data_IF_400434673381
#
_entry.id   IF_400434673381
#
_cell.length_a   1.000
_cell.length_b   1.000
_cell.length_c   1.000
_cell.angle_alpha   90.00
_cell.angle_beta   90.00
_cell.angle_gamma   90.00
#
_symmetry.space_group_name_H-M   'P 1'
#
loop_
_entity.id
_entity.type
_entity.pdbx_description
1 polymer ?
#
# COMPACT_ATOMS: atom_id res chain seq x y z
N UNK A 1 -28.14 -0.59 -45.41
CA UNK A 1 -29.02 -0.01 -43.75
C UNK A 1 -27.81 1.25 -43.89
N UNK A 2 -28.54 2.57 -43.85
CA UNK A 2 -28.19 4.05 -44.05
C UNK A 2 -26.74 3.97 -43.25
N UNK A 3 -25.62 4.65 -43.67
CA UNK A 3 -24.33 4.84 -43.18
C UNK A 3 -24.71 5.81 -41.63
N UNK A 4 -25.94 6.77 -41.79
CA UNK A 4 -26.37 7.38 -40.40
C UNK A 4 -26.83 5.97 -39.96
N UNK A 5 -28.10 5.51 -39.86
CA UNK A 5 -28.76 4.64 -38.91
C UNK A 5 -27.59 3.93 -38.83
N UNK A 6 -26.80 2.87 -39.36
CA UNK A 6 -25.43 2.47 -38.11
C UNK A 6 -24.76 2.95 -37.43
N UNK A 7 -24.34 3.99 -37.72
CA UNK A 7 -23.67 4.97 -37.02
C UNK A 7 -24.31 5.10 -35.83
N UNK A 8 -25.86 5.46 -35.68
CA UNK A 8 -26.71 6.20 -35.00
C UNK A 8 -26.33 5.12 -33.40
N UNK A 9 -26.81 3.72 -34.36
CA UNK A 9 -27.59 2.87 -33.39
C UNK A 9 -26.63 1.20 -32.80
N UNK A 10 -25.60 1.83 -33.84
CA UNK A 10 -24.42 0.65 -33.92
C UNK A 10 -23.11 0.95 -33.14
N UNK A 11 -22.51 2.09 -33.79
CA UNK A 11 -21.05 2.36 -33.39
C UNK A 11 -21.00 3.35 -32.30
N UNK A 12 -22.31 4.20 -31.96
CA UNK A 12 -21.68 5.21 -30.74
C UNK A 12 -22.10 4.21 -29.88
N UNK A 13 -23.57 3.18 -29.49
CA UNK A 13 -23.48 2.65 -28.54
C UNK A 13 -22.58 2.05 -28.07
N UNK A 14 -21.90 1.15 -29.41
CA UNK A 14 -20.87 0.43 -29.08
C UNK A 14 -19.39 1.18 -28.10
N UNK A 15 -18.93 2.10 -28.85
CA UNK A 15 -18.29 2.91 -28.19
C UNK A 15 -18.56 3.35 -26.61
N UNK A 16 -19.64 3.64 -26.63
CA UNK A 16 -20.07 3.95 -25.27
C UNK A 16 -20.26 2.78 -24.28
N UNK A 17 -20.78 1.81 -24.59
CA UNK A 17 -20.50 0.60 -23.47
C UNK A 17 -19.33 -0.23 -23.59
N UNK A 18 -18.19 0.03 -24.38
CA UNK A 18 -17.03 -0.18 -24.33
C UNK A 18 -16.39 0.60 -23.02
N UNK A 19 -16.31 2.05 -23.51
CA UNK A 19 -15.85 2.77 -22.08
C UNK A 19 -16.65 2.58 -21.26
N UNK A 20 -17.77 2.13 -20.99
CA UNK A 20 -18.33 1.69 -19.72
C UNK A 20 -18.19 0.59 -19.16
N UNK A 21 -17.62 -0.08 -19.43
CA UNK A 21 -16.99 -1.29 -19.39
C UNK A 21 -15.29 -1.28 -18.27
N UNK A 22 -14.62 -0.06 -19.67
CA UNK A 22 -13.56 0.44 -18.76
C UNK A 22 -13.94 1.08 -17.81
N UNK A 23 -14.63 2.07 -17.54
CA UNK A 23 -14.50 2.98 -16.16
C UNK A 23 -15.21 1.57 -15.46
N UNK A 24 -16.10 1.47 -15.04
CA UNK A 24 -16.86 0.13 -14.19
C UNK A 24 -15.13 -0.59 -13.67
N UNK A 25 -14.38 -0.75 -14.44
CA UNK A 25 -13.06 -1.91 -13.63
C UNK A 25 -12.10 -0.71 -12.64
N UNK A 26 -12.41 0.44 -12.70
CA UNK A 26 -12.32 1.18 -11.39
C UNK A 26 -13.41 2.20 -10.58
N UNK A 27 -14.63 1.36 -10.72
CA UNK A 27 -15.62 1.62 -9.77
C UNK A 27 -16.00 3.25 -10.53
N UNK A 28 -16.02 4.00 -11.70
CA UNK A 28 -15.97 5.18 -12.06
C UNK A 28 -17.43 4.77 -12.80
N UNK A 29 -18.53 5.84 -12.81
CA UNK A 29 -19.76 5.99 -13.39
C UNK A 29 -19.53 6.49 -14.86
N UNK A 30 -20.17 6.02 -16.09
CA UNK A 30 -19.76 6.78 -16.70
C UNK A 30 -21.17 7.91 -16.91
N UNK A 31 -21.87 7.98 -15.55
CA UNK A 31 -23.20 8.92 -15.61
C UNK A 31 -22.52 9.86 -14.92
N UNK A 32 -21.39 10.23 -13.89
CA UNK A 32 -20.77 10.90 -13.61
C UNK A 32 -20.41 12.24 -14.51
N UNK A 33 -19.67 12.03 -15.62
CA UNK A 33 -19.30 12.73 -16.72
C UNK A 33 -20.25 12.29 -18.03
N UNK A 34 -21.57 12.85 -18.41
CA UNK A 34 -22.32 12.46 -18.80
C UNK A 34 -21.54 13.05 -20.53
N UNK A 35 -21.18 14.21 -20.43
CA UNK A 35 -21.07 14.94 -21.41
C UNK A 35 -20.04 14.45 -22.46
N UNK A 36 -18.47 14.51 -21.24
CA UNK A 36 -17.93 13.55 -21.51
C UNK A 36 -17.73 12.34 -22.58
N UNK A 37 -18.70 11.10 -21.96
CA UNK A 37 -18.67 10.06 -22.12
C UNK A 37 -19.13 10.05 -23.93
N UNK A 38 -20.74 10.72 -24.01
CA UNK A 38 -21.15 10.87 -25.08
C UNK A 38 -20.41 11.59 -26.53
N UNK A 39 -19.14 12.27 -26.32
CA UNK A 39 -18.12 13.25 -26.85
C UNK A 39 -17.32 12.00 -26.89
N UNK A 40 -16.15 11.39 -25.83
CA UNK A 40 -15.84 10.02 -26.06
C UNK A 40 -16.56 9.39 -27.05
N UNK A 41 -17.87 8.68 -27.02
CA UNK A 41 -18.39 7.74 -27.88
C UNK A 41 -18.41 8.09 -29.41
N UNK A 42 -19.15 9.74 -29.99
CA UNK A 42 -19.03 10.32 -30.79
C UNK A 42 -17.12 9.63 -31.76
N UNK A 43 -16.46 10.83 -30.56
CA UNK A 43 -15.01 10.71 -31.56
C UNK A 43 -14.53 9.40 -31.82
N UNK A 44 -14.66 8.55 -30.88
CA UNK A 44 -13.96 6.89 -30.94
C UNK A 44 -14.93 6.36 -32.35
N UNK A 45 -15.88 6.10 -32.44
CA UNK A 45 -17.44 5.54 -33.46
C UNK A 45 -16.68 6.28 -34.66
N UNK A 46 -16.69 7.80 -34.49
CA UNK A 46 -15.95 8.68 -35.85
C UNK A 46 -14.98 8.33 -36.01
N UNK A 47 -14.00 7.73 -35.33
CA UNK A 47 -12.88 7.35 -35.72
C UNK A 47 -12.45 6.11 -36.46
N UNK A 48 -13.19 5.08 -35.75
CA UNK A 48 -13.91 3.83 -36.49
C UNK A 48 -14.08 3.63 -37.99
N UNK A 49 -15.43 5.20 -37.90
CA UNK A 49 -15.33 4.69 -39.68
C UNK A 49 -14.65 5.60 -40.10
N UNK A 50 -14.07 6.53 -39.99
CA UNK A 50 -12.85 7.37 -41.11
C UNK A 50 -11.44 6.61 -41.17
N UNK A 51 -11.27 5.32 -40.50
CA UNK A 51 -10.13 4.55 -40.92
C UNK A 51 -11.33 3.55 -41.90
N UNK A 52 -12.26 3.42 -41.76
CA UNK A 52 -13.39 2.30 -43.02
C UNK A 52 -12.94 3.22 -44.24
N UNK A 53 -13.47 4.30 -44.06
CA UNK A 53 -13.38 5.04 -45.18
C UNK A 53 -12.01 4.95 -45.97
N UNK A 54 -11.11 5.20 -45.05
CA UNK A 54 -9.42 5.17 -45.92
C UNK A 54 -8.94 3.64 -46.11
N UNK A 55 -10.12 2.73 -46.09
CA UNK A 55 -9.56 1.67 -46.24
C UNK A 55 -8.45 1.11 -45.44
N UNK A 56 -8.76 1.57 -44.52
CA UNK A 56 -7.02 1.21 -43.95
C UNK A 56 -7.27 -0.39 -43.68
N UNK A 57 -6.18 -1.41 -43.40
CA UNK A 57 -5.80 -2.48 -43.45
C UNK A 57 -6.84 -3.10 -41.82
N UNK A 58 -7.51 -3.83 -41.98
CA UNK A 58 -7.88 -4.49 -40.21
C UNK A 58 -6.79 -4.32 -38.40
N UNK A 59 -5.55 -4.81 -39.26
CA UNK A 59 -4.87 -4.90 -38.16
C UNK A 59 -4.07 -3.81 -37.72
N UNK A 60 -3.23 -2.80 -38.95
CA UNK A 60 -3.32 -1.43 -38.46
C UNK A 60 -4.59 -0.36 -37.95
N UNK A 61 -5.47 -0.88 -38.44
CA UNK A 61 -6.89 -0.17 -37.94
C UNK A 61 -7.08 -0.56 -36.31
N UNK A 62 -7.11 -1.62 -35.87
CA UNK A 62 -6.94 -1.98 -34.22
C UNK A 62 -5.69 -1.00 -33.68
N UNK A 63 -4.35 -1.27 -33.80
CA UNK A 63 -3.67 -0.40 -33.52
C UNK A 63 -3.80 1.05 -33.05
N UNK A 64 -4.48 1.54 -34.63
CA UNK A 64 -4.51 3.17 -34.25
C UNK A 64 -5.83 3.20 -33.22
N UNK A 65 -6.90 2.27 -33.23
CA UNK A 65 -7.73 2.38 -32.60
C UNK A 65 -7.65 2.40 -30.95
N UNK A 66 -6.49 1.26 -30.57
CA UNK A 66 -6.02 1.12 -29.25
C UNK A 66 -5.54 2.86 -29.01
N UNK A 67 -4.63 3.65 -30.26
CA UNK A 67 -4.03 4.58 -29.66
C UNK A 67 -5.06 6.06 -29.45
N UNK A 68 -5.78 5.91 -30.51
CA UNK A 68 -6.97 6.69 -30.40
C UNK A 68 -7.75 6.69 -29.21
N UNK A 69 -8.00 5.34 -28.54
CA UNK A 69 -8.88 5.34 -27.46
C UNK A 69 -7.97 5.60 -25.96
N UNK A 70 -6.61 5.61 -26.37
CA UNK A 70 -5.75 5.92 -24.79
C UNK A 70 -5.56 7.45 -24.85
N UNK A 71 -5.60 7.84 -25.91
CA UNK A 71 -5.61 9.25 -26.13
C UNK A 71 -6.87 9.99 -25.66
N UNK A 72 -7.79 9.52 -25.76
CA UNK A 72 -9.22 9.75 -25.55
C UNK A 72 -9.54 9.97 -23.97
N UNK A 73 -9.20 8.71 -23.65
CA UNK A 73 -9.08 8.90 -22.12
C UNK A 73 -8.14 9.70 -21.55
N UNK A 74 -6.87 9.47 -21.95
CA UNK A 74 -6.23 10.94 -21.56
C UNK A 74 -6.64 12.47 -21.53
N UNK A 75 -7.09 12.89 -22.62
CA UNK A 75 -7.82 14.48 -23.51
C UNK A 75 -8.79 14.21 -22.23
N UNK A 76 -9.62 14.02 -22.68
CA UNK A 76 -10.95 14.13 -21.90
C UNK A 76 -11.55 13.76 -19.99
N UNK A 77 -10.48 13.06 -20.10
CA UNK A 77 -10.56 12.25 -18.49
C UNK A 77 -9.52 12.81 -17.31
N UNK A 78 -8.44 12.94 -18.09
CA UNK A 78 -7.49 13.47 -17.88
C UNK A 78 -7.03 12.22 -16.45
N UNK A 79 -6.69 10.93 -17.28
CA UNK A 79 -6.66 9.67 -16.70
C UNK A 79 -4.67 9.64 -16.85
N UNK A 80 -4.20 9.12 -16.08
CA UNK A 80 -2.49 9.10 -15.92
C UNK A 80 -2.37 7.91 -17.15
N UNK A 81 -1.63 8.21 -18.19
CA UNK A 81 -1.14 6.84 -19.04
C UNK A 81 -1.59 5.39 -18.85
N UNK A 82 -1.08 5.38 -17.83
CA UNK A 82 -1.04 3.98 -17.18
C UNK A 82 -2.55 3.77 -16.88
N UNK A 83 -3.54 3.88 -16.62
CA UNK A 83 -4.89 4.01 -16.21
C UNK A 83 -5.41 3.84 -17.57
N UNK A 84 -5.44 4.82 -18.37
CA UNK A 84 -5.37 5.03 -20.03
C UNK A 84 -5.08 3.50 -20.77
N UNK A 85 -4.18 3.34 -20.95
CA UNK A 85 -3.58 2.09 -21.67
C UNK A 85 -4.20 0.97 -21.15
N UNK A 86 -4.23 0.85 -19.57
CA UNK A 86 -5.21 -0.29 -19.30
C UNK A 86 -6.46 -0.66 -19.49
N UNK A 87 -7.06 0.69 -19.50
CA UNK A 87 -8.68 0.83 -19.98
C UNK A 87 -8.83 0.35 -21.00
N UNK A 88 -7.91 0.61 -22.06
CA UNK A 88 -7.80 0.64 -23.73
C UNK A 88 -7.45 -1.22 -23.70
N UNK A 89 -6.54 -1.63 -23.26
CA UNK A 89 -6.70 -2.87 -23.79
C UNK A 89 -7.17 -3.92 -22.86
N UNK A 90 -7.88 -3.52 -22.17
CA UNK A 90 -9.43 -4.29 -21.46
C UNK A 90 -10.47 -4.06 -22.88
N UNK A 91 -10.45 -3.01 -22.97
CA UNK A 91 -11.60 -2.45 -24.25
C UNK A 91 -11.16 -3.37 -25.36
N UNK A 92 -10.53 -3.36 -25.95
CA UNK A 92 -10.00 -4.39 -27.15
C UNK A 92 -9.84 -5.77 -26.40
N UNK A 93 -9.39 -6.38 -25.85
CA UNK A 93 -9.83 -7.51 -25.73
C UNK A 93 -10.80 -8.14 -25.34
N UNK A 94 -11.90 -7.29 -24.53
CA UNK A 94 -13.55 -7.91 -24.60
C UNK A 94 -13.97 -7.53 -26.33
N UNK A 95 -13.69 -6.50 -26.59
CA UNK A 95 -14.13 -6.41 -28.27
C UNK A 95 -14.05 -7.49 -28.94
N UNK A 96 -12.70 -8.31 -28.70
CA UNK A 96 -12.10 -8.90 -29.90
C UNK A 96 -12.30 -10.64 -29.11
N UNK A 97 -12.89 -10.80 -28.14
CA UNK A 97 -13.48 -12.22 -27.43
C UNK A 97 -15.12 -12.10 -27.86
N UNK A 98 -15.39 -11.09 -27.88
CA UNK A 98 -16.78 -10.66 -27.93
C UNK A 98 -17.06 -11.12 -29.32
N UNK A 99 -16.27 -10.83 -30.24
CA UNK A 99 -16.14 -10.98 -31.98
C UNK A 99 -15.94 -12.77 -31.83
N UNK A 100 -15.25 -12.99 -31.58
CA UNK A 100 -14.63 -14.45 -31.62
C UNK A 100 -15.67 -15.72 -30.95
N UNK A 101 -16.47 -15.00 -30.01
CA UNK A 101 -17.27 -16.13 -29.51
C UNK A 101 -18.59 -15.98 -30.36
N UNK A 102 -18.82 -14.90 -31.10
CA UNK A 102 -20.47 -14.34 -31.87
C UNK A 102 -20.03 -15.18 -33.56
N UNK A 103 -18.61 -15.01 -33.54
CA UNK A 103 -18.25 -16.36 -35.40
C UNK A 103 -18.50 -17.50 -34.17
N UNK A 104 -17.41 -18.07 -33.64
CA UNK A 104 -17.67 -18.98 -33.11
C UNK A 104 -19.29 -19.81 -33.06
N UNK A 105 -19.91 -19.20 -32.37
CA UNK A 105 -21.82 -19.70 -32.22
C UNK A 105 -22.44 -19.76 -33.77
N UNK A 106 -21.87 -18.47 -34.79
CA UNK A 106 -22.50 -18.60 -35.89
C UNK A 106 -22.30 -19.73 -36.58
N UNK A 107 -20.74 -19.61 -37.29
CA UNK A 107 -19.88 -20.75 -37.53
C UNK A 107 -20.50 -22.51 -36.85
N UNK A 108 -21.29 -22.46 -35.51
CA UNK A 108 -21.73 -23.82 -34.84
C UNK A 108 -22.72 -24.30 -35.53
N UNK A 109 -23.57 -23.02 -36.45
CA UNK A 109 -24.93 -23.17 -36.98
C UNK A 109 -24.39 -23.27 -38.49
N UNK A 110 -23.36 -23.94 -38.93
CA UNK A 110 -23.18 -23.48 -40.30
C UNK A 110 -23.40 -22.04 -41.07
N UNK A 111 -23.52 -21.22 -40.12
CA UNK A 111 -23.30 -19.74 -41.18
C UNK A 111 -22.37 -19.03 -41.03
N UNK A 112 -21.78 -18.79 -41.90
CA UNK A 112 -20.70 -18.29 -42.49
C UNK A 112 -20.81 -16.67 -42.41
N UNK A 113 -20.04 -16.19 -42.31
CA UNK A 113 -19.57 -14.54 -42.53
C UNK A 113 -20.13 -13.89 -43.41
N UNK A 114 -20.08 -14.32 -44.57
CA UNK A 114 -20.58 -13.91 -45.88
C UNK A 114 -22.05 -14.30 -46.11
N UNK A 115 -22.56 -15.25 -45.33
CA UNK A 115 -24.04 -15.47 -45.21
C UNK A 115 -24.93 -14.51 -44.09
N UNK A 116 -23.94 -14.04 -43.51
CA UNK A 116 -24.96 -13.50 -42.36
C UNK A 116 -24.64 -11.98 -42.79
N UNK A 117 -23.54 -11.45 -43.50
CA UNK A 117 -23.64 -9.95 -43.93
C UNK A 117 -24.52 -10.08 -45.52
N UNK A 118 -25.06 -11.04 -45.75
CA UNK A 118 -25.63 -10.60 -47.17
C UNK A 118 -27.10 -10.87 -46.45
N UNK A 119 -27.58 -11.25 -45.50
CA UNK A 119 -28.78 -10.95 -45.05
C UNK A 119 -29.18 -9.94 -44.13
N UNK A 120 -30.03 -8.44 -44.71
CA UNK A 120 -30.00 -7.26 -43.71
C UNK A 120 -30.60 -7.73 -42.18
N UNK A 121 -31.28 -9.21 -41.91
CA UNK A 121 -31.83 -9.41 -40.77
C UNK A 121 -30.88 -10.10 -40.26
N UNK A 122 -29.90 -10.75 -40.67
CA UNK A 122 -29.12 -11.73 -39.90
C UNK A 122 -27.69 -10.72 -39.63
N UNK A 123 -27.41 -10.09 -40.07
CA UNK A 123 -26.96 -8.41 -39.83
C UNK A 123 -26.80 -7.91 -38.92
N UNK A 124 -28.02 -7.41 -38.60
CA UNK A 124 -28.58 -7.01 -37.50
C UNK A 124 -28.78 -7.76 -36.45
N UNK A 125 -29.01 -8.96 -36.54
CA UNK A 125 -29.18 -9.38 -35.23
C UNK A 125 -27.73 -10.10 -34.71
N UNK A 126 -26.43 -10.08 -35.51
CA UNK A 126 -25.45 -10.09 -35.02
C UNK A 126 -25.10 -8.59 -34.44
N UNK A 127 -25.20 -7.96 -34.67
CA UNK A 127 -24.76 -6.84 -34.43
C UNK A 127 -25.67 -6.58 -32.42
N UNK A 128 -27.35 -6.76 -33.01
CA UNK A 128 -27.82 -6.24 -31.59
C UNK A 128 -27.23 -7.54 -30.56
N UNK A 129 -27.00 -8.87 -30.98
CA UNK A 129 -26.18 -9.64 -30.10
C UNK A 129 -25.14 -9.36 -29.60
N UNK A 130 -24.24 -8.39 -30.16
CA UNK A 130 -22.32 -8.10 -30.05
C UNK A 130 -23.05 -7.53 -28.80
N UNK A 131 -23.79 -6.33 -29.39
CA UNK A 131 -24.28 -5.23 -27.92
C UNK A 131 -24.82 -5.36 -26.89
N UNK A 132 -25.75 -6.75 -26.91
CA UNK A 132 -26.39 -7.19 -25.70
C UNK A 132 -24.66 -7.92 -25.11
N UNK A 133 -23.59 -8.71 -25.76
CA UNK A 133 -22.74 -9.21 -24.79
C UNK A 133 -22.28 -7.90 -24.05
N UNK A 134 -21.48 -6.46 -24.36
CA UNK A 134 -21.22 -5.69 -23.76
C UNK A 134 -21.90 -5.07 -22.80
N UNK A 135 -23.32 -4.82 -23.25
CA UNK A 135 -23.94 -4.70 -22.23
C UNK A 135 -24.03 -5.59 -21.02
N UNK A 136 -24.49 -6.82 -20.84
CA UNK A 136 -24.08 -7.77 -20.14
C UNK A 136 -23.05 -7.57 -19.49
N UNK A 137 -21.73 -7.70 -19.94
CA UNK A 137 -20.39 -7.68 -18.71
C UNK A 137 -20.38 -6.40 -18.38
N UNK A 138 -20.78 -5.17 -19.13
CA UNK A 138 -20.80 -3.46 -17.82
C UNK A 138 -22.25 -3.88 -16.90
N UNK A 139 -22.97 -4.49 -16.94
CA UNK A 139 -24.03 -4.52 -16.17
C UNK A 139 -23.40 -5.44 -14.84
N UNK A 140 -22.74 -6.88 -14.86
CA UNK A 140 -21.84 -7.52 -13.78
C UNK A 140 -20.99 -6.86 -13.52
N UNK A 141 -19.98 -6.14 -14.07
CA UNK A 141 -18.58 -5.26 -13.45
C UNK A 141 -19.42 -4.12 -12.71
N UNK A 142 -20.69 -3.63 -12.93
CA UNK A 142 -21.50 -2.43 -12.22
C UNK A 142 -21.57 -2.64 -11.29
N UNK A 143 -22.39 -4.53 -11.18
CA UNK A 143 -23.08 -4.77 -10.21
C UNK A 143 -22.23 -5.50 -8.60
N UNK A 144 -20.98 -5.92 -9.19
CA UNK A 144 -19.96 -6.40 -8.49
C UNK A 144 -19.27 -5.44 -7.79
N UNK A 145 -19.35 -3.70 -8.13
CA UNK A 145 -18.02 -2.90 -7.62
C UNK A 145 -16.71 -3.27 -7.51
N UNK A 146 -16.68 -3.76 -8.63
CA UNK A 146 -15.05 -4.20 -8.97
C UNK A 146 -13.90 -2.71 -8.33
N UNK A 147 -12.91 -3.11 -7.65
CA UNK A 147 -12.72 -1.90 -8.34
C UNK A 147 -10.85 -2.50 -7.61
N UNK A 148 -10.27 -2.02 -9.09
CA UNK A 148 -8.90 -1.77 -9.39
C UNK A 148 -8.32 -1.04 -8.86
N UNK A 149 -8.41 0.29 -8.22
CA UNK A 149 -7.87 1.33 -7.95
C UNK A 149 -7.09 0.85 -6.41
N UNK A 150 -7.56 -0.08 -5.81
CA UNK A 150 -6.43 -0.83 -4.51
C UNK A 150 -4.98 -1.32 -5.13
N UNK A 151 -4.76 -1.61 -6.20
CA UNK A 151 -3.99 -2.59 -6.95
C UNK A 151 -2.97 -1.24 -7.75
N UNK A 152 -3.63 -0.16 -7.68
CA UNK A 152 -2.85 1.29 -8.60
C UNK A 152 -2.25 2.16 -7.13
N UNK A 153 -2.61 2.29 -6.08
CA UNK A 153 -1.69 2.99 -5.26
C UNK A 153 -0.32 4.16 -5.30
N UNK A 154 -0.88 4.84 -5.34
CA UNK A 154 0.18 5.64 -5.36
C UNK A 154 1.77 5.30 -4.71
N UNK A 155 2.64 4.46 -5.68
CA UNK A 155 3.81 4.35 -4.74
C UNK A 155 4.98 4.00 -6.09
N UNK A 156 6.08 4.18 -5.63
CA UNK A 156 7.42 3.75 -6.75
C UNK A 156 7.20 2.46 -7.16
N UNK A 157 6.80 1.43 -6.72
CA UNK A 157 6.50 0.28 -7.17
C UNK A 157 6.00 0.27 -8.37
N UNK A 158 4.70 1.29 -8.37
CA UNK A 158 3.53 1.28 -9.93
C UNK A 158 4.61 1.72 -10.83
N UNK A 159 6.19 1.81 -11.15
CA UNK A 159 6.86 1.68 -12.38
C UNK A 159 6.83 0.55 -12.27
N UNK A 160 7.42 -0.88 -11.83
CA UNK A 160 7.31 -2.03 -12.57
C UNK A 160 5.79 -2.39 -12.92
N UNK A 161 4.94 -2.29 -12.32
CA UNK A 161 3.60 -2.97 -12.33
C UNK A 161 2.84 -1.76 -14.21
N UNK A 162 3.47 -0.38 -14.25
CA UNK A 162 3.52 -0.24 -15.14
C UNK A 162 4.48 -0.73 -16.17
N UNK A 163 5.25 -0.97 -15.99
CA UNK A 163 6.42 -1.75 -17.02
C UNK A 163 5.47 -3.06 -17.70
N UNK A 164 4.88 -4.10 -16.27
CA UNK A 164 3.83 -5.34 -16.50
C UNK A 164 2.81 -5.02 -17.38
N UNK A 165 2.19 -3.97 -17.47
CA UNK A 165 1.13 -3.97 -18.16
C UNK A 165 1.22 -3.59 -19.24
N UNK A 166 1.90 -2.81 -19.44
CA UNK A 166 2.26 -2.07 -20.64
C UNK A 166 2.83 -3.23 -21.84
N UNK A 167 3.87 -3.88 -21.12
CA UNK A 167 4.42 -5.16 -21.65
C UNK A 167 3.32 -6.34 -22.27
N UNK A 168 2.31 -6.48 -21.09
CA UNK A 168 1.50 -7.19 -21.22
C UNK A 168 0.32 -6.58 -22.80
N UNK A 169 0.26 -5.71 -22.05
CA UNK A 169 -0.35 -4.73 -23.77
C UNK A 169 0.19 -4.98 -25.05
N UNK A 170 1.58 -5.23 -25.08
CA UNK A 170 1.93 -5.33 -26.49
C UNK A 170 1.80 -6.73 -26.87
N UNK A 171 2.56 -7.56 -25.87
CA UNK A 171 1.87 -8.72 -25.99
C UNK A 171 0.97 -9.60 -26.84
N UNK A 172 -0.07 -9.06 -25.94
CA UNK A 172 -1.29 -9.17 -26.70
C UNK A 172 -1.80 -9.13 -27.55
N UNK A 173 -1.60 -7.36 -27.82
CA UNK A 173 -1.56 -6.63 -29.48
C UNK A 173 -0.85 -7.48 -30.59
N UNK A 174 0.69 -8.31 -29.90
CA UNK A 174 1.13 -9.12 -30.86
C UNK A 174 0.27 -10.47 -31.55
N UNK A 175 0.20 -11.06 -30.19
CA UNK A 175 -0.18 -12.39 -30.36
C UNK A 175 -1.82 -12.31 -31.20
N UNK A 176 -2.60 -10.96 -31.00
CA UNK A 176 -4.20 -10.64 -31.84
C UNK A 176 -3.33 -10.52 -33.20
N UNK A 177 -2.67 -9.82 -33.73
CA UNK A 177 -2.06 -9.61 -35.01
C UNK A 177 -1.52 -10.60 -35.43
N UNK A 178 -0.94 -11.84 -34.81
CA UNK A 178 -1.02 -13.21 -35.22
C UNK A 178 -1.85 -14.29 -35.46
N UNK A 179 -2.90 -13.50 -34.40
CA UNK A 179 -4.09 -14.97 -35.34
C UNK A 179 -4.78 -14.37 -36.21
N UNK A 180 -4.98 -13.21 -36.64
CA UNK A 180 -5.69 -12.48 -37.35
C UNK A 180 -4.91 -12.88 -39.02
N UNK A 181 -3.34 -12.60 -38.63
CA UNK A 181 -2.85 -12.76 -39.90
C UNK A 181 -2.88 -13.98 -40.58
N UNK A 182 -2.92 -15.10 -39.67
CA UNK A 182 -3.27 -16.54 -39.84
C UNK A 182 -4.97 -16.42 -40.54
N UNK A 183 -5.94 -16.58 -40.02
CA UNK A 183 -7.05 -16.33 -40.45
C UNK A 183 -7.63 -15.81 -41.70
N UNK A 184 -6.57 -14.50 -42.34
CA UNK A 184 -6.66 -14.00 -43.18
C UNK A 184 -5.47 -14.61 -44.77
N UNK A 185 -4.28 -15.28 -44.01
CA UNK A 185 -4.09 -16.07 -45.13
C UNK A 185 -4.61 -17.53 -45.42
N UNK A 186 -5.80 -18.31 -44.41
CA UNK A 186 -6.59 -18.94 -44.96
C UNK A 186 -7.71 -19.14 -46.08
N UNK A 187 -7.66 -17.60 -45.92
CA UNK A 187 -8.92 -17.07 -46.72
C UNK A 187 -8.55 -16.12 -47.93
N UNK A 188 -7.08 -16.42 -48.43
CA UNK A 188 -6.55 -16.50 -49.86
C UNK A 188 -6.76 -15.24 -50.47
N UNK A 189 -6.35 -13.64 -49.36
CA UNK A 189 -6.41 -12.27 -49.86
C UNK A 189 -5.13 -11.96 -50.46
N UNK A 190 -4.80 -10.95 -51.55
CA UNK A 190 -2.99 -11.03 -51.99
C UNK A 190 -2.74 -10.11 -51.55
N UNK A 191 -2.98 -9.60 -50.07
CA UNK A 191 -2.17 -8.96 -49.35
C UNK A 191 -1.02 -9.60 -49.18
N UNK A 192 -1.20 -11.01 -48.60
CA UNK A 192 -0.42 -12.05 -48.30
C UNK A 192 1.17 -12.22 -48.36
N UNK A 193 1.48 -11.66 -49.32
CA UNK A 193 2.59 -11.80 -49.90
C UNK A 193 4.20 -11.72 -49.00
N UNK A 194 3.71 -10.63 -47.73
CA UNK A 194 4.68 -10.22 -46.59
C UNK A 194 4.69 -10.93 -45.73
N UNK A 195 3.74 -12.08 -45.38
CA UNK A 195 3.31 -12.97 -44.15
C UNK A 195 3.87 -14.07 -44.38
N UNK A 196 4.95 -14.00 -44.79
CA UNK A 196 5.67 -15.18 -45.08
C UNK A 196 5.81 -16.60 -44.02
N UNK A 197 5.79 -17.52 -43.52
CA UNK A 197 6.40 -18.43 -42.99
C UNK A 197 7.53 -18.13 -41.46
N UNK A 198 8.64 -17.35 -42.19
CA UNK A 198 9.67 -16.61 -41.68
C UNK A 198 9.38 -15.26 -40.74
N UNK A 199 8.53 -14.92 -41.40
CA UNK A 199 7.86 -13.08 -40.67
C UNK A 199 6.94 -14.46 -39.77
N UNK A 200 6.02 -15.11 -39.67
CA UNK A 200 5.63 -15.65 -38.61
C UNK A 200 6.25 -16.10 -37.24
N UNK A 201 7.23 -16.84 -37.84
CA UNK A 201 8.43 -17.11 -36.75
C UNK A 201 9.09 -16.11 -35.78
N UNK A 202 9.47 -14.90 -36.79
CA UNK A 202 9.65 -13.60 -36.06
C UNK A 202 8.85 -13.42 -34.79
N UNK A 203 7.81 -12.92 -35.07
CA UNK A 203 6.73 -12.74 -34.22
C UNK A 203 6.44 -13.54 -33.20
N UNK A 204 6.22 -14.94 -33.05
CA UNK A 204 6.29 -16.25 -32.14
C UNK A 204 7.98 -15.91 -31.32
N UNK A 205 8.83 -15.91 -31.88
CA UNK A 205 10.12 -15.42 -30.92
C UNK A 205 9.76 -14.29 -29.73
N UNK A 206 9.49 -13.20 -31.05
CA UNK A 206 9.24 -11.69 -29.92
C UNK A 206 7.85 -11.76 -28.81
N UNK A 207 7.56 -12.44 -29.40
CA UNK A 207 6.07 -13.00 -28.12
C UNK A 207 6.58 -13.63 -27.14
N UNK A 208 7.71 -14.95 -27.30
CA UNK A 208 8.31 -15.56 -26.54
C UNK A 208 9.16 -14.81 -25.34
N UNK A 209 10.30 -14.18 -26.05
CA UNK A 209 10.93 -13.07 -25.84
C UNK A 209 10.10 -11.99 -24.67
N UNK A 210 9.30 -11.72 -25.06
CA UNK A 210 8.20 -10.63 -23.84
C UNK A 210 7.89 -11.26 -22.98
N UNK A 211 7.27 -12.67 -23.12
CA UNK A 211 6.36 -12.98 -22.19
C UNK A 211 8.09 -13.50 -21.18
N UNK A 212 8.77 -13.91 -21.51
CA UNK A 212 10.34 -14.13 -20.90
C UNK A 212 10.43 -12.87 -19.61
N UNK A 213 10.36 -11.67 -20.37
CA UNK A 213 10.85 -10.36 -19.97
C UNK A 213 9.33 -10.18 -18.82
N UNK A 214 8.06 -10.29 -19.11
CA UNK A 214 7.30 -10.15 -18.53
C UNK A 214 7.53 -11.04 -17.01
N UNK A 215 8.13 -12.35 -17.36
CA UNK A 215 8.04 -13.17 -15.96
C UNK A 215 9.04 -12.62 -14.84
N UNK A 216 10.38 -12.06 -16.03
CA UNK A 216 11.32 -11.53 -14.50
C UNK A 216 11.33 -10.23 -14.12
N UNK A 217 10.49 -9.29 -14.99
CA UNK A 217 9.63 -7.74 -14.18
C UNK A 217 8.63 -8.66 -13.22
N UNK A 218 7.87 -9.42 -13.21
CA UNK A 218 6.62 -9.89 -12.25
C UNK A 218 7.92 -10.49 -11.22
N UNK A 219 8.73 -11.23 -11.35
CA UNK A 219 9.92 -11.35 -10.00
C UNK A 219 10.15 -10.68 -9.07
N UNK A 220 10.46 -9.79 -10.16
CA UNK A 220 11.68 -8.77 -9.35
C UNK A 220 10.09 -7.63 -8.71
N UNK A 221 9.10 -7.47 -9.13
CA UNK A 221 8.20 -6.61 -8.38
C UNK A 221 7.97 -7.71 -7.17
N UNK A 222 7.66 -9.33 -7.44
CA UNK A 222 7.24 -9.70 -6.15
C UNK A 222 8.23 -9.68 -4.91
N UNK A 223 9.56 -9.40 -5.37
CA UNK A 223 10.61 -9.71 -4.38
C UNK A 223 10.62 -8.23 -3.60
N UNK A 224 10.44 -6.63 -4.72
CA UNK A 224 10.71 -5.73 -3.91
C UNK A 224 9.36 -5.40 -3.10
N UNK A 225 8.19 -6.22 -3.70
CA UNK A 225 7.26 -6.18 -2.44
C UNK A 225 7.21 -7.24 -0.90
N UNK A 226 7.83 -8.08 -1.00
CA UNK A 226 8.04 -8.72 0.10
C UNK A 226 9.11 -8.54 0.76
N UNK A 227 10.25 -7.89 0.75
CA UNK A 227 11.40 -6.78 1.19
C UNK A 227 10.27 -5.79 2.01
N UNK A 228 9.92 -5.08 1.12
CA UNK A 228 8.98 -4.09 1.67
C UNK A 228 8.39 -4.25 2.87
N UNK A 229 7.41 -5.62 3.00
CA UNK A 229 6.55 -5.86 3.76
C UNK A 229 7.55 -6.33 4.95
N UNK A 230 8.98 -6.92 4.96
CA UNK A 230 9.51 -7.85 5.41
C UNK A 230 10.03 -6.52 6.58
N UNK A 231 10.56 -5.47 5.98
CA UNK A 231 11.03 -4.14 6.32
C UNK A 231 10.07 -3.40 7.21
N UNK A 232 8.88 -3.28 7.25
CA UNK A 232 7.69 -2.64 7.71
C UNK A 232 7.11 -3.11 8.97
N UNK A 233 7.38 -3.94 8.65
CA UNK A 233 7.17 -5.24 9.98
C UNK A 233 7.89 -6.13 10.73
N UNK A 234 9.57 -6.38 10.30
CA UNK A 234 10.17 -7.45 10.89
C UNK A 234 11.03 -6.83 11.29
N UNK A 235 11.44 -5.44 11.01
CA UNK A 235 12.48 -4.71 11.30
C UNK A 235 12.19 -3.91 13.14
N UNK A 236 11.22 -3.55 13.15
CA UNK A 236 11.16 -3.31 15.02
C UNK A 236 10.81 -4.42 15.81
N UNK A 237 10.51 -5.21 15.34
CA UNK A 237 9.98 -6.68 16.27
C UNK A 237 11.74 -7.00 16.56
N UNK A 238 12.32 -7.50 15.23
CA UNK A 238 14.02 -8.07 15.47
C UNK A 238 14.38 -7.05 16.64
N UNK A 239 14.33 -5.67 16.42
CA UNK A 239 15.65 -4.36 17.43
C UNK A 239 14.66 -4.77 18.70
N UNK A 240 13.16 -5.11 18.79
CA UNK A 240 13.32 -5.46 20.35
C UNK A 240 13.42 -6.57 21.02
N UNK A 241 13.68 -7.68 20.00
CA UNK A 241 14.45 -8.92 20.55
C UNK A 241 15.72 -8.45 20.60
N UNK A 242 16.47 -7.77 20.51
CA UNK A 242 17.72 -7.58 20.28
C UNK A 242 17.56 -6.53 21.77
N UNK A 243 17.07 -5.79 21.82
CA UNK A 243 16.81 -4.78 23.38
C UNK A 243 16.90 -5.89 24.22
N UNK A 244 15.62 -6.49 24.49
CA UNK A 244 15.84 -7.90 25.17
C UNK A 244 16.99 -8.36 25.73
N UNK A 245 17.79 -8.93 24.66
CA UNK A 245 18.81 -9.83 24.81
C UNK A 245 19.65 -9.05 25.61
N UNK A 246 19.95 -7.63 25.25
CA UNK A 246 20.43 -6.76 26.05
C UNK A 246 20.35 -6.07 27.26
N UNK A 247 19.16 -5.89 28.02
CA UNK A 247 18.42 -5.60 29.20
C UNK A 247 18.96 -6.75 29.91
N UNK A 248 19.05 -8.34 29.07
CA UNK A 248 18.95 -9.76 29.93
C UNK A 248 20.59 -9.72 30.40
N UNK A 249 21.43 -9.71 29.66
CA UNK A 249 23.13 -9.17 29.76
C UNK A 249 23.41 -8.63 30.70
N UNK A 250 22.99 -7.32 30.38
CA UNK A 250 22.82 -6.16 31.63
C UNK A 250 22.42 -6.76 32.70
N UNK A 251 21.22 -7.20 33.23
CA UNK A 251 21.21 -7.58 34.72
C UNK A 251 21.70 -9.09 35.18
N UNK A 252 22.58 -9.73 33.66
CA UNK A 252 23.36 -10.78 34.49
C UNK A 252 24.37 -10.26 35.38
N UNK A 253 25.10 -9.02 33.97
CA UNK A 253 26.08 -8.34 34.30
C UNK A 253 26.37 -8.47 35.74
N UNK A 254 25.08 -7.35 36.23
CA UNK A 254 25.25 -6.37 38.02
C UNK A 254 24.36 -7.29 38.79
N UNK A 255 24.15 -8.65 38.46
CA UNK A 255 24.51 -10.06 39.23
C UNK A 255 25.24 -10.64 39.76
N UNK A 256 25.87 -10.64 38.88
CA UNK A 256 27.38 -11.17 39.20
C UNK A 256 28.47 -9.99 40.15
N UNK A 257 28.16 -8.82 39.57
CA UNK A 257 28.78 -7.95 40.78
C UNK A 257 28.20 -8.03 42.03
N UNK A 258 26.88 -8.21 42.09
CA UNK A 258 26.21 -8.17 43.65
C UNK A 258 26.78 -9.17 44.02
N UNK A 259 26.72 -10.52 43.91
CA UNK A 259 27.35 -11.56 44.26
C UNK A 259 28.91 -11.38 44.61
N UNK A 260 29.78 -10.73 43.57
CA UNK A 260 31.12 -10.67 43.67
C UNK A 260 31.46 -9.47 45.12
N UNK A 261 30.49 -9.08 45.36
CA UNK A 261 30.60 -7.58 46.37
C UNK A 261 29.74 -8.45 47.69
N UNK A 262 28.90 -9.13 47.79
CA UNK A 262 28.87 -9.99 49.11
C UNK A 262 29.81 -11.10 49.19
N UNK A 263 30.08 -11.90 48.03
CA UNK A 263 31.29 -12.76 48.55
C UNK A 263 32.53 -12.35 48.84
N UNK A 264 32.93 -10.68 48.58
CA UNK A 264 34.09 -10.27 49.22
C UNK A 264 34.07 -10.06 50.56
N UNK A 265 32.41 -9.61 51.09
CA UNK A 265 32.23 -9.11 52.37
C UNK A 265 32.61 -10.54 53.00
N UNK A 266 31.95 -11.90 52.67
CA UNK A 266 31.77 -12.91 53.40
C UNK A 266 33.43 -13.54 53.32
N UNK A 267 34.24 -13.04 52.25
CA UNK A 267 35.75 -13.46 52.70
C UNK A 267 36.42 -12.68 53.39
N UNK A 268 36.06 -11.33 53.51
CA UNK A 268 37.04 -10.81 54.29
C UNK A 268 36.26 -10.85 56.09
N UNK A 269 35.10 -11.77 56.21
CA UNK A 269 34.25 -11.98 57.50
C UNK A 269 33.55 -10.78 58.11
N UNK A 270 33.30 -10.05 57.02
CA UNK A 270 32.29 -8.47 57.28
C UNK A 270 31.40 -8.73 57.09
N UNK A 271 30.43 -9.91 58.29
CA UNK A 271 29.05 -10.03 58.37
C UNK A 271 27.99 -8.81 58.00
N UNK A 272 28.41 -7.70 58.79
CA UNK A 272 27.64 -6.68 59.37
C UNK A 272 27.67 -5.97 58.13
N UNK A 273 28.73 -5.76 57.07
CA UNK A 273 28.43 -5.00 56.08
C UNK A 273 27.43 -5.49 55.16
N UNK A 274 27.81 -7.25 54.50
CA UNK A 274 27.46 -7.73 53.90
C UNK A 274 25.84 -7.84 54.18
N UNK A 275 25.59 -7.85 55.46
CA UNK A 275 24.05 -7.51 55.86
C UNK A 275 23.27 -6.56 55.43
N UNK A 276 24.31 -5.13 55.78
CA UNK A 276 23.76 -3.82 55.55
C UNK A 276 23.48 -3.58 54.15
N UNK A 277 24.67 -4.06 53.37
CA UNK A 277 24.54 -4.07 51.58
C UNK A 277 23.06 -4.53 51.23
N UNK A 278 23.10 -5.91 51.28
CA UNK A 278 21.71 -6.44 50.95
C UNK A 278 20.59 -6.37 51.73
N UNK A 279 20.76 -5.33 52.44
CA UNK A 279 18.97 -4.92 53.03
C UNK A 279 18.99 -3.39 51.87
N UNK A 280 20.23 -2.68 51.83
CA UNK A 280 20.20 -1.62 50.89
C UNK A 280 19.39 -2.02 49.34
N UNK A 281 20.11 -3.13 49.12
CA UNK A 281 20.39 -3.62 47.71
C UNK A 281 18.27 -3.62 47.86
N UNK A 282 17.76 -4.73 48.69
CA UNK A 282 16.16 -5.15 48.55
C UNK A 282 15.65 -4.23 48.87
N UNK A 283 15.84 -2.97 49.96
CA UNK A 283 14.87 -1.36 49.47
C UNK A 283 15.04 -1.19 48.13
N UNK A 284 16.19 -1.05 47.61
CA UNK A 284 16.34 -0.53 46.21
C UNK A 284 15.32 -1.08 45.08
N UNK A 285 15.27 -2.94 45.40
CA UNK A 285 14.99 -3.49 44.51
C UNK A 285 13.13 -3.73 44.57
N UNK A 286 12.47 -3.52 45.85
CA UNK A 286 11.30 -3.91 46.22
C UNK A 286 10.61 -2.56 45.56
N UNK A 287 11.06 -0.76 46.13
CA UNK A 287 10.52 0.39 44.91
C UNK A 287 10.22 0.02 43.64
N UNK A 288 11.27 -0.62 42.91
CA UNK A 288 11.18 -1.10 41.48
C UNK A 288 10.34 -1.76 40.83
N UNK A 289 10.46 -2.76 41.68
CA UNK A 289 9.16 -4.13 41.59
C UNK A 289 7.80 -3.48 41.70
N UNK A 290 7.66 -2.83 42.88
CA UNK A 290 6.26 -2.15 42.60
C UNK A 290 5.76 -1.15 42.21
N UNK A 291 6.50 -0.59 41.17
CA UNK A 291 5.95 0.25 40.07
C UNK A 291 6.10 -0.69 38.94
N UNK A 292 6.67 -1.87 38.73
CA UNK A 292 6.33 -2.83 37.47
C UNK A 292 5.47 -3.89 37.94
N UNK A 293 4.96 -4.04 39.08
CA UNK A 293 4.14 -5.15 39.16
C UNK A 293 2.88 -4.27 38.68
N UNK A 294 2.40 -3.10 38.94
CA UNK A 294 1.27 -2.48 39.33
C UNK A 294 1.26 -2.21 37.57
N UNK A 295 2.67 -1.89 36.60
CA UNK A 295 2.50 -1.42 35.68
C UNK A 295 2.28 -2.95 34.77
N UNK A 296 2.42 -4.02 34.80
CA UNK A 296 2.34 -5.14 34.19
C UNK A 296 0.90 -5.43 34.53
N UNK A 297 0.02 -5.38 35.58
CA UNK A 297 -1.49 -5.73 35.55
C UNK A 297 -2.50 -4.82 34.20
N UNK A 298 -1.28 -3.64 34.59
CA UNK A 298 -2.12 -2.93 33.21
C UNK A 298 -1.78 -3.36 31.78
N UNK A 299 -0.94 -4.07 31.56
CA UNK A 299 -0.36 -4.98 30.10
C UNK A 299 -1.25 -5.73 29.69
N UNK A 300 -1.99 -6.93 30.64
CA UNK A 300 -2.95 -7.59 30.77
C UNK A 300 -4.33 -6.97 30.36
N UNK A 301 -4.83 -5.80 30.43
CA UNK A 301 -6.04 -5.45 30.02
C UNK A 301 -5.73 -4.88 28.42
N UNK A 302 -4.64 -5.22 28.13
CA UNK A 302 -4.50 -4.42 26.53
C UNK A 302 -4.89 -5.34 25.70
N UNK A 303 -5.61 -5.07 24.58
CA UNK A 303 -6.57 -6.24 23.65
C UNK A 303 -5.34 -6.15 22.48
N UNK A 304 -4.24 -5.44 22.18
CA UNK A 304 -3.46 -5.54 20.97
C UNK A 304 -2.30 -5.88 21.41
N UNK A 305 -1.55 -7.54 21.22
CA UNK A 305 -0.80 -7.90 21.21
C UNK A 305 0.75 -7.21 20.88
N UNK A 306 0.69 -6.70 19.90
CA UNK A 306 1.79 -5.88 19.37
C UNK A 306 1.90 -4.66 20.66
N UNK A 307 1.44 -3.99 20.55
CA UNK A 307 1.15 -2.93 21.57
C UNK A 307 1.79 -3.30 22.74
N UNK A 308 0.76 -4.77 23.34
CA UNK A 308 1.55 -5.63 24.49
C UNK A 308 3.03 -5.67 24.71
N UNK A 309 3.42 -6.13 23.67
CA UNK A 309 4.42 -6.76 23.14
C UNK A 309 5.95 -6.00 23.61
N UNK A 310 5.53 -4.62 22.90
CA UNK A 310 5.91 -3.05 22.58
C UNK A 310 6.42 -2.91 24.42
N UNK A 311 5.45 -2.29 25.15
CA UNK A 311 5.04 -1.92 26.37
C UNK A 311 6.08 -2.52 27.16
N UNK A 312 5.76 -3.95 27.62
CA UNK A 312 6.50 -5.26 28.07
C UNK A 312 7.94 -5.12 27.55
N UNK A 313 8.58 -5.52 26.19
CA UNK A 313 9.76 -5.15 26.08
C UNK A 313 10.40 -3.60 26.53
N UNK A 314 9.78 -2.54 26.21
CA UNK A 314 10.54 -1.27 27.05
C UNK A 314 10.39 -1.20 28.81
N UNK A 315 9.55 -1.92 29.27
CA UNK A 315 9.42 -2.23 30.70
C UNK A 315 10.53 -3.00 31.65
N UNK A 316 11.11 -4.17 30.58
CA UNK A 316 12.26 -4.42 30.88
C UNK A 316 13.80 -3.83 30.36
N UNK A 317 13.53 -2.65 29.41
CA UNK A 317 15.05 -2.16 29.93
C UNK A 317 14.75 -1.11 30.71
N UNK A 318 13.43 -0.43 31.41
CA UNK A 318 13.61 0.89 32.23
C UNK A 318 13.97 -0.35 33.35
N UNK A 319 13.64 -1.48 33.81
CA UNK A 319 13.82 -2.26 34.82
C UNK A 319 15.40 -2.14 34.99
N UNK A 320 16.07 -3.02 33.44
CA UNK A 320 17.38 -3.18 33.43
C UNK A 320 18.51 -1.74 33.71
N UNK A 321 17.57 -0.69 33.76
CA UNK A 321 18.16 0.94 33.50
C UNK A 321 18.04 1.49 34.71
N UNK A 322 16.92 0.90 35.83
CA UNK A 322 16.80 1.67 37.08
C UNK A 322 15.72 2.80 37.04
N UNK A 323 15.26 2.57 35.69
CA UNK A 323 14.21 3.81 35.84
C UNK A 323 12.47 3.45 36.54
N UNK A 324 12.28 4.32 36.94
CA UNK A 324 10.77 4.23 37.63
C UNK A 324 9.94 4.22 36.63
N UNK A 325 9.16 3.35 35.53
CA UNK A 325 8.03 3.08 34.80
C UNK A 325 6.71 3.28 35.18
N UNK A 326 5.88 4.33 35.14
CA UNK A 326 4.45 4.21 35.74
C UNK A 326 3.53 4.08 34.25
N UNK A 327 2.81 3.10 33.91
CA UNK A 327 1.81 3.34 33.24
C UNK A 327 0.35 2.92 33.99
N UNK A 328 0.02 4.11 33.19
CA UNK A 328 -1.85 4.87 33.37
C UNK A 328 -2.90 4.02 32.00
N UNK A 329 -3.46 2.97 31.80
CA UNK A 329 -4.51 3.08 31.21
C UNK A 329 -5.57 2.98 31.66
N UNK A 330 -6.61 3.95 30.97
CA UNK A 330 -7.96 4.98 31.44
C UNK A 330 -8.97 4.00 30.98
N UNK A 331 -8.87 3.52 29.46
CA UNK A 331 -9.40 2.48 28.27
C UNK A 331 -8.91 2.49 27.64
N UNK A 332 -9.20 0.86 26.90
CA UNK A 332 -8.67 0.04 26.36
C UNK A 332 -9.23 0.00 24.68
N UNK A 333 -10.31 0.30 24.96
CA UNK A 333 -11.06 0.05 23.53
C UNK A 333 -10.94 1.31 22.40
N UNK A 334 -9.73 2.26 23.05
CA UNK A 334 -9.20 3.17 22.14
C UNK A 334 -7.94 2.87 21.13
N UNK A 335 -7.34 1.83 21.54
CA UNK A 335 -6.94 1.23 20.56
C UNK A 335 -7.48 0.37 19.42
N UNK A 336 -8.51 0.26 19.09
CA UNK A 336 -9.28 -0.47 17.81
C UNK A 336 -9.50 1.04 16.44
N UNK A 337 -9.17 2.28 16.83
CA UNK A 337 -9.54 3.17 16.43
C UNK A 337 -8.10 3.31 15.50
N UNK A 338 -7.14 3.09 15.98
CA UNK A 338 -5.66 3.31 15.21
C UNK A 338 -5.02 2.18 14.67
N UNK A 339 -4.21 2.53 13.40
CA UNK A 339 -3.67 1.06 12.82
C UNK A 339 -2.94 0.81 13.90
N UNK A 340 -2.36 -0.65 14.27
CA UNK A 340 -1.50 -1.02 15.31
C UNK A 340 -0.02 -0.24 14.65
N UNK A 341 0.70 -0.59 13.83
CA UNK A 341 1.61 0.06 13.51
C UNK A 341 2.07 1.21 13.47
N UNK A 342 1.10 1.72 13.49
CA UNK A 342 1.15 3.71 13.82
C UNK A 342 1.29 3.51 15.21
N UNK A 343 0.43 3.31 16.45
CA UNK A 343 0.52 3.20 17.43
C UNK A 343 1.97 2.67 18.09
N UNK A 344 2.58 1.71 17.13
CA UNK A 344 4.27 1.14 17.75
C UNK A 344 4.79 1.85 17.50
N UNK A 345 4.74 2.90 16.21
CA UNK A 345 5.45 4.17 15.84
C UNK A 345 5.52 5.22 16.98
N UNK A 346 4.07 5.66 17.19
CA UNK A 346 4.80 6.76 18.32
C UNK A 346 5.03 6.19 19.56
N UNK A 347 4.43 5.17 19.85
CA UNK A 347 5.17 4.66 21.50
C UNK A 347 6.50 4.07 21.84
N UNK A 348 6.86 3.53 20.45
CA UNK A 348 8.50 3.35 20.28
C UNK A 348 9.45 4.60 20.51
N UNK A 349 8.86 5.82 19.46
CA UNK A 349 9.84 6.63 19.29
C UNK A 349 9.63 7.29 20.53
N UNK A 350 8.30 7.83 21.34
CA UNK A 350 8.06 8.55 22.43
C UNK A 350 9.07 7.84 23.79
N UNK A 351 9.02 6.22 24.30
CA UNK A 351 9.51 5.94 25.12
C UNK A 351 11.11 5.46 24.84
N UNK A 352 11.59 5.50 23.87
CA UNK A 352 13.19 5.23 23.12
C UNK A 352 13.81 7.21 23.28
N UNK A 353 13.04 8.06 23.38
CA UNK A 353 13.75 9.66 23.87
C UNK A 353 13.39 9.84 25.28
N UNK A 354 11.98 9.13 26.14
CA UNK A 354 12.33 9.41 27.38
C UNK A 354 13.13 8.33 27.91
N UNK A 355 13.31 6.92 27.80
CA UNK A 355 14.55 6.33 28.18
C UNK A 355 16.25 6.81 28.02
N UNK A 356 16.01 7.51 26.81
CA UNK A 356 17.61 8.28 26.78
C UNK A 356 17.85 9.03 27.50
N UNK A 357 16.22 10.23 27.79
CA UNK A 357 16.78 11.63 28.37
C UNK A 357 16.97 11.10 30.01
N UNK A 358 16.37 10.16 30.36
CA UNK A 358 16.71 9.92 31.94
C UNK A 358 18.09 9.28 31.82
N UNK A 359 18.83 8.47 31.24
CA UNK A 359 20.68 8.43 31.42
C UNK A 359 21.28 9.69 31.27
N UNK A 360 20.79 10.53 31.58
CA UNK A 360 21.26 12.10 32.15
C UNK A 360 21.12 12.31 33.40
N UNK A 361 19.77 11.70 33.97
CA UNK A 361 19.78 11.83 35.43
C UNK A 361 20.39 10.61 36.40
N UNK A 362 21.05 11.25 37.82
CA UNK A 362 21.01 10.34 38.66
C UNK A 362 19.87 9.21 38.98
N UNK A 363 20.52 7.92 39.05
CA UNK A 363 19.20 6.63 38.82
C UNK A 363 18.21 7.10 40.13
N UNK A 364 18.86 7.47 41.68
CA UNK A 364 17.25 7.60 42.06
C UNK A 364 15.82 8.50 41.92
N UNK A 365 16.29 9.29 40.42
CA UNK A 365 15.91 10.45 39.98
C UNK A 365 14.93 10.43 38.13
N UNK A 366 14.92 8.96 38.15
CA UNK A 366 14.97 8.38 36.72
C UNK A 366 13.42 7.74 37.25
N UNK A 367 12.45 8.57 36.20
CA UNK A 367 11.11 8.10 36.14
C UNK A 367 10.58 8.80 34.67
N UNK A 368 9.94 7.32 34.48
CA UNK A 368 8.95 7.95 32.88
C UNK A 368 7.28 7.61 33.62
N UNK A 369 6.69 8.55 32.87
CA UNK A 369 4.92 8.03 33.37
C UNK A 369 4.08 8.14 31.92
N UNK A 370 3.42 6.88 31.23
CA UNK A 370 2.96 6.83 30.03
C UNK A 370 1.46 7.04 30.81
N UNK A 371 0.45 8.27 30.50
CA UNK A 371 -0.72 7.82 30.76
C UNK A 371 -1.62 7.95 29.46
N UNK A 372 -2.31 7.25 28.93
CA UNK A 372 -3.54 7.14 28.40
C UNK A 372 -4.46 7.61 28.55
N UNK A 373 -5.56 8.55 27.96
CA UNK A 373 -6.66 8.22 28.14
C UNK A 373 -7.59 9.25 27.46
N UNK A 374 -8.70 9.82 27.41
CA UNK A 374 -9.97 9.94 27.34
C UNK A 374 -10.01 11.30 28.05
N UNK A 375 -10.67 12.19 27.28
CA UNK A 375 -11.21 13.52 28.32
C UNK A 375 -12.53 13.84 27.26
N UNK A 376 -13.31 13.98 27.57
CA UNK A 376 -15.22 14.46 27.04
C UNK A 376 -15.45 14.64 25.04
N UNK A 377 -13.83 15.47 24.55
CA UNK A 377 -13.86 15.77 23.75
C UNK A 377 -12.56 15.15 22.76
N UNK A 378 -12.01 14.54 23.20
CA UNK A 378 -10.36 14.07 22.95
C UNK A 378 -9.99 12.59 23.36
N UNK A 379 -9.24 12.13 22.53
CA UNK A 379 -8.30 10.82 23.18
C UNK A 379 -6.69 11.71 23.53
N UNK A 380 -6.45 11.24 24.08
CA UNK A 380 -4.91 11.47 24.36
C UNK A 380 -4.05 10.74 24.65
N UNK A 381 -2.66 10.59 24.91
CA UNK A 381 -1.27 10.06 25.00
C UNK A 381 -0.47 11.00 25.71
N UNK A 382 -0.14 10.79 26.74
CA UNK A 382 0.90 11.80 27.62
C UNK A 382 2.05 10.66 27.90
N UNK A 383 2.93 11.43 27.65
CA UNK A 383 4.44 10.69 27.86
C UNK A 383 5.55 11.82 28.75
N UNK A 384 5.58 11.42 29.89
CA UNK A 384 6.50 12.58 31.14
C UNK A 384 7.65 11.78 31.41
N UNK A 385 8.72 12.35 31.39
CA UNK A 385 10.00 11.85 31.70
C UNK A 385 11.23 12.76 32.74
N UNK A 386 11.95 12.51 33.37
CA UNK A 386 12.84 12.76 34.07
C UNK A 386 14.17 13.16 32.96
N UNK A 387 15.34 14.29 32.79
CA UNK A 387 16.31 14.32 31.89
C UNK A 387 16.06 16.04 31.65
N UNK A 388 17.28 16.40 31.07
CA UNK A 388 17.71 17.84 30.77
C UNK A 388 16.84 18.80 30.04
N UNK A 389 16.57 19.24 30.51
CA UNK A 389 15.58 20.82 30.22
C UNK A 389 15.60 20.63 28.66
N UNK A 390 15.00 21.24 27.68
CA UNK A 390 14.99 21.43 26.11
C UNK A 390 14.65 23.14 26.62
N UNK A 391 16.14 23.53 25.82
CA UNK A 391 15.97 25.34 25.71
C UNK A 391 14.86 25.11 24.60
N UNK A 392 13.98 26.48 25.17
CA UNK A 392 12.73 27.10 24.33
C UNK A 392 13.31 27.18 23.11
N UNK A 393 13.67 27.82 22.64
CA UNK A 393 14.03 27.65 21.34
C UNK A 393 14.18 26.46 20.54
N UNK A 394 14.40 25.18 20.60
CA UNK A 394 14.69 24.32 20.22
C UNK A 394 13.59 23.45 19.98
N UNK A 395 12.55 24.22 20.96
CA UNK A 395 10.93 22.93 21.60
C UNK A 395 10.59 22.48 19.94
N UNK A 396 10.39 23.60 19.07
CA UNK A 396 9.73 23.80 17.53
C UNK A 396 10.53 22.90 16.56
N UNK A 397 11.95 22.87 16.75
CA UNK A 397 13.16 22.41 15.99
C UNK A 397 12.89 20.65 16.28
N UNK A 398 12.35 20.17 17.33
CA UNK A 398 13.11 18.84 17.65
C UNK A 398 11.52 17.99 16.57
N UNK A 399 10.89 18.78 15.94
CA UNK A 399 9.93 17.89 15.16
C UNK A 399 10.64 17.77 13.62
N UNK A 400 11.27 18.59 13.60
CA UNK A 400 12.03 18.88 11.80
C UNK A 400 12.33 17.61 11.80
N UNK A 401 12.65 16.87 10.49
CA UNK A 401 13.29 15.99 9.81
C UNK A 401 14.80 16.05 10.13
N UNK A 402 14.87 15.01 10.48
CA UNK A 402 16.84 15.20 11.22
C UNK A 402 17.00 15.79 12.00
N UNK A 403 16.50 16.58 13.17
CA UNK A 403 16.63 17.34 14.07
C UNK A 403 17.27 16.17 14.98
N UNK A 404 18.98 15.98 15.58
CA UNK A 404 18.92 15.07 16.24
C UNK A 404 20.20 15.91 17.54
N UNK A 405 20.19 15.50 18.74
CA UNK A 405 20.92 15.87 19.79
C UNK A 405 22.53 15.27 20.15
N UNK A 406 22.56 13.84 19.27
CA UNK A 406 23.21 12.77 19.02
C UNK A 406 25.09 13.11 18.47
N UNK A 407 25.77 13.54 19.01
CA UNK A 407 26.79 13.49 18.99
C UNK A 407 27.63 13.06 16.85
N UNK A 408 26.84 11.43 16.57
CA UNK A 408 26.98 10.67 15.96
C UNK A 408 26.37 11.60 14.27
N UNK A 409 25.40 12.33 14.63
CA UNK A 409 24.66 12.18 13.40
C UNK A 409 23.74 11.27 13.22
N UNK A 410 23.75 10.01 13.30
CA UNK A 410 22.34 9.19 13.08
C UNK A 410 21.74 9.37 13.94
N UNK A 411 20.11 9.92 13.75
CA UNK A 411 18.83 9.72 14.21
C UNK A 411 17.99 10.78 13.82
N UNK A 412 17.25 11.32 14.18
CA UNK A 412 16.13 12.41 14.43
C UNK A 412 15.12 12.31 13.45
N UNK A 413 14.85 11.04 12.96
CA UNK A 413 13.52 10.97 12.36
C UNK A 413 11.87 10.42 13.30
N UNK A 414 12.38 10.18 14.49
CA UNK A 414 11.40 9.48 15.33
C UNK A 414 10.38 10.55 15.71
N UNK A 415 10.65 11.27 16.26
CA UNK A 415 9.87 12.71 17.18
C UNK A 415 8.91 13.35 15.07
N UNK A 416 9.69 13.48 14.41
CA UNK A 416 8.93 13.98 13.06
C UNK A 416 7.75 12.52 12.46
N UNK A 417 8.36 11.68 13.15
CA UNK A 417 7.42 10.41 12.46
C UNK A 417 6.13 10.86 13.30
N UNK A 418 6.28 10.30 14.82
CA UNK A 418 5.31 10.70 15.81
C UNK A 418 4.73 12.02 15.30
N UNK A 419 4.86 13.43 14.95
CA UNK A 419 4.25 14.20 14.60
C UNK A 419 3.12 13.84 13.13
N UNK A 420 4.24 13.21 11.80
CA UNK A 420 3.41 13.17 10.81
C UNK A 420 2.47 11.96 11.05
N UNK A 421 2.63 11.20 12.10
CA UNK A 421 0.95 10.10 12.59
C UNK A 421 -0.03 10.46 13.42
N UNK A 422 0.63 11.34 14.04
CA UNK A 422 -0.64 12.42 15.05
C UNK A 422 -1.61 12.93 13.83
N UNK A 423 -0.78 14.11 13.13
CA UNK A 423 -1.61 14.62 12.01
C UNK A 423 -2.31 13.70 10.84
N UNK A 424 -1.81 12.80 10.48
CA UNK A 424 -3.05 11.62 9.92
C UNK A 424 -3.90 10.95 10.33
N UNK A 425 -4.07 11.38 11.80
CA UNK A 425 -5.05 11.06 12.42
C UNK A 425 -6.22 12.25 12.80
N UNK A 426 -5.92 13.75 12.18
CA UNK A 426 -6.25 15.05 12.97
C UNK A 426 -5.63 15.14 14.50
N UNK A 427 -4.68 14.37 14.72
CA UNK A 427 -3.99 14.80 16.05
C UNK A 427 -3.33 15.96 15.93
N UNK A 428 -3.08 16.20 17.16
CA UNK A 428 -1.94 17.60 17.63
C UNK A 428 -0.60 16.90 18.38
N UNK A 429 0.51 17.76 18.30
CA UNK A 429 1.26 16.86 19.72
C UNK A 429 1.94 18.12 20.03
N UNK A 430 2.21 18.14 21.10
CA UNK A 430 2.71 19.55 22.22
C UNK A 430 3.60 19.11 22.78
N UNK A 431 4.65 19.79 23.58
CA UNK A 431 5.28 19.61 24.45
C UNK A 431 5.97 20.21 24.98
N UNK A 432 6.12 20.12 26.59
CA UNK A 432 6.72 20.83 27.66
C UNK A 432 8.22 20.67 27.91
N UNK A 433 8.85 21.34 28.43
CA UNK A 433 10.18 21.15 29.05
C UNK A 433 10.69 22.22 29.93
N UNK A 434 10.85 21.83 30.83
CA UNK A 434 10.84 22.57 32.42
C UNK A 434 11.59 22.48 33.53
N UNK A 435 12.11 22.43 34.12
CA UNK A 435 12.63 22.06 35.32
C UNK A 435 13.26 20.60 35.77
N UNK A 436 14.00 20.00 34.58
CA UNK A 436 14.43 18.56 34.27
C UNK A 436 13.00 17.89 34.07
N UNK A 437 11.92 18.14 33.77
CA UNK A 437 10.74 17.49 33.36
C UNK A 437 10.64 17.72 32.01
N UNK A 438 10.15 16.86 31.04
CA UNK A 438 10.00 16.79 29.76
C UNK A 438 8.64 16.44 29.48
N UNK A 439 7.61 16.42 28.68
CA UNK A 439 6.71 16.14 28.64
C UNK A 439 5.96 16.27 27.22
N UNK A 440 5.56 15.13 26.84
CA UNK A 440 4.79 15.04 24.94
C UNK A 440 3.75 14.47 25.42
N UNK A 441 2.62 15.63 25.01
CA UNK A 441 0.73 15.25 25.07
C UNK A 441 0.39 15.16 23.16
N UNK A 442 0.03 13.90 23.05
CA UNK A 442 -0.76 13.95 21.58
C UNK A 442 -2.25 13.85 22.24
N UNK A 443 -3.09 14.56 21.21
CA UNK A 443 -4.09 14.56 21.51
C UNK A 443 -4.67 14.16 19.77
N UNK A 444 -5.85 13.21 20.11
CA UNK A 444 -6.62 12.89 18.85
C UNK A 444 -8.04 13.47 19.20
N UNK A 445 -9.07 13.99 17.71
CA UNK A 445 -10.27 14.62 17.86
C UNK A 445 -11.14 13.30 17.99
N UNK A 446 -12.13 13.27 19.05
CA UNK A 446 -13.12 11.87 18.86
C UNK A 446 -13.69 12.24 17.73
N UNK A 447 -13.73 10.64 17.09
CA UNK A 447 -14.57 10.65 15.34
C UNK A 447 -16.04 10.13 15.81
#
# INVERSE_FOLDING_TARGET
MDFLLRFLLVDIPEAFLLLTISLALFNLSVFEKKKQAILFSLLFALTGELLTLLEVLYQPKVILMFLCMTAYLILLYRFNILKSVFMGTIALVVMILAESIILAIFNSQQLFLEEILSTTMLAVFARLFYLGVFLTIAIVLRTTKFDIHQLFQHNRLNRYLFLLILLGSVEFLLILFMNTSFFLRENNSAILALYTPQFQMFFQLAILALFIVIVVLFRIYLNLTINRVEEETGTPYLNSIQDLFTAVRSIKHDSLNHYTAINGFLKKELHSHAKEYVEQLLKETVLIERSADSSSQVLERIKNPAVASLLQSKMVVCLAERISLTLEIKEISQFSHYKTYDLIKILGNLLDNAIRATSYELEENRYIRLEWGQTENEHFLYIENSGPTIPECQLQEIFQMGYTTKKNGEGGLGLAIVKNVAERYNGNIQVKSADGITSFCISFANR
#
